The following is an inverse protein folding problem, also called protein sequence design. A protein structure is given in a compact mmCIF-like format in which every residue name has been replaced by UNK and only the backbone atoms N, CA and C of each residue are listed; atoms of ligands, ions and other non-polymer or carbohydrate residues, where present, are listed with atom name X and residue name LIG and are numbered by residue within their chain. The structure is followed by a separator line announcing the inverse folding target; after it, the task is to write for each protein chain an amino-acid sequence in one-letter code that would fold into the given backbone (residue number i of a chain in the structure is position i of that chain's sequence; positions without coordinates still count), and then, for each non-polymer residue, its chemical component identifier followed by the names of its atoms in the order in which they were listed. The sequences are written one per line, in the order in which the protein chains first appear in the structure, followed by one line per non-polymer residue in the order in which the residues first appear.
data_IF_557554072165
#
_entry.id   IF_557554072165
#
_cell.length_a   1.000
_cell.length_b   1.000
_cell.length_c   1.000
_cell.angle_alpha   90.00
_cell.angle_beta   90.00
_cell.angle_gamma   90.00
#
_symmetry.space_group_name_H-M   'P 1'
#
loop_
_entity.id
_entity.type
_entity.pdbx_description
1 polymer ?
#
# COMPACT_ATOMS: atom_id res chain seq x y z
N UNK A 1 44.71 35.92 -6.62
CA UNK A 1 44.07 34.31 -7.03
C UNK A 1 42.65 34.65 -6.85
N UNK A 2 41.54 34.58 -7.38
CA UNK A 2 40.06 35.15 -6.99
C UNK A 2 40.22 33.70 -7.02
N UNK A 3 39.16 33.11 -5.44
CA UNK A 3 38.58 31.95 -4.98
C UNK A 3 36.95 32.06 -6.11
N UNK A 4 36.98 31.41 -7.33
CA UNK A 4 35.60 31.07 -7.56
C UNK A 4 35.24 30.62 -6.70
N UNK A 5 33.68 31.09 -6.29
CA UNK A 5 33.34 30.60 -5.62
C UNK A 5 32.24 29.03 -6.60
N UNK A 6 32.72 27.57 -6.00
CA UNK A 6 31.36 26.90 -6.92
C UNK A 6 30.25 26.65 -6.78
N UNK A 7 29.35 27.27 -7.61
CA UNK A 7 28.23 27.41 -7.14
C UNK A 7 27.89 25.62 -7.15
N UNK A 8 27.51 25.44 -5.85
CA UNK A 8 26.80 24.35 -5.94
C UNK A 8 25.07 24.12 -6.22
N UNK A 9 25.21 24.07 -7.64
CA UNK A 9 24.11 23.98 -8.35
C UNK A 9 23.75 21.91 -7.66
N UNK A 10 23.17 22.25 -6.89
CA UNK A 10 22.33 20.91 -6.18
C UNK A 10 21.58 20.58 -7.64
N UNK A 11 21.74 19.78 -8.10
CA UNK A 11 20.35 19.29 -9.57
C UNK A 11 18.92 18.64 -8.39
N UNK A 12 18.59 19.72 -7.80
CA UNK A 12 17.14 19.38 -7.50
C UNK A 12 16.33 18.61 -8.27
N UNK A 13 16.02 17.10 -7.92
CA UNK A 13 15.37 16.04 -8.46
C UNK A 13 13.74 16.98 -8.93
N UNK A 14 13.58 16.59 -10.44
CA UNK A 14 12.35 17.08 -11.15
C UNK A 14 11.42 17.38 -9.54
N UNK A 15 10.50 18.23 -9.44
CA UNK A 15 9.20 18.39 -8.32
C UNK A 15 8.50 17.73 -9.09
N UNK A 16 8.18 16.55 -8.13
CA UNK A 16 6.83 15.22 -8.54
C UNK A 16 5.68 16.10 -7.87
N UNK A 17 4.93 16.53 -9.26
CA UNK A 17 3.92 16.51 -9.12
C UNK A 17 2.36 15.69 -9.33
N UNK A 18 1.90 15.04 -8.01
CA UNK A 18 0.47 14.26 -8.04
C UNK A 18 -0.50 14.90 -7.30
N UNK A 19 -1.86 14.80 -7.51
CA UNK A 19 -2.53 14.84 -6.72
C UNK A 19 -3.72 13.98 -6.95
N UNK A 20 -3.72 12.84 -6.60
CA UNK A 20 -4.25 11.61 -6.20
C UNK A 20 -2.93 10.28 -6.29
N UNK A 21 -3.80 9.23 -5.46
CA UNK A 21 -2.92 8.34 -5.46
C UNK A 21 -3.58 6.96 -5.81
N UNK A 22 -3.54 5.74 -6.57
CA UNK A 22 -3.62 4.54 -6.78
C UNK A 22 -3.65 3.85 -5.85
N UNK A 23 -4.27 3.45 -5.04
CA UNK A 23 -4.41 2.09 -4.05
C UNK A 23 -4.67 0.75 -4.66
N UNK A 24 -4.19 -0.26 -4.67
CA UNK A 24 -4.89 -1.80 -5.02
C UNK A 24 -5.89 -2.25 -3.53
N UNK A 25 -6.49 -2.67 -4.32
CA UNK A 25 -7.86 -2.97 -3.30
C UNK A 25 -7.93 -4.78 -3.56
N UNK A 26 -6.94 -5.41 -4.40
CA UNK A 26 -7.47 -6.61 -4.84
C UNK A 26 -7.10 -7.44 -3.62
N UNK A 27 -8.13 -8.45 -3.50
CA UNK A 27 -7.65 -9.80 -2.82
C UNK A 27 -6.73 -10.29 -2.23
N UNK A 28 -5.62 -10.34 -3.57
CA UNK A 28 -4.69 -10.82 -3.51
C UNK A 28 -3.55 -10.04 -3.08
N UNK A 29 -3.62 -8.66 -2.90
CA UNK A 29 -2.57 -7.80 -2.50
C UNK A 29 -2.97 -7.50 -1.04
N UNK A 30 -4.32 -8.11 -0.15
CA UNK A 30 -4.33 -8.28 0.99
C UNK A 30 -3.50 -9.55 1.60
N UNK A 31 -3.82 -11.04 0.57
CA UNK A 31 -3.09 -11.94 1.43
C UNK A 31 -1.68 -12.00 1.10
N UNK A 32 -1.49 -11.28 0.16
CA UNK A 32 0.49 -11.31 -0.14
C UNK A 32 0.77 -10.79 1.56
N UNK A 33 0.28 -9.94 1.96
CA UNK A 33 0.92 -9.10 3.27
C UNK A 33 0.11 -9.74 4.66
N UNK A 34 -0.70 -10.63 4.67
CA UNK A 34 -1.02 -11.41 5.96
C UNK A 34 -0.82 -12.51 5.87
N UNK A 35 -0.72 -13.33 5.33
CA UNK A 35 -0.04 -14.45 4.88
C UNK A 35 1.75 -14.89 4.77
N UNK A 36 1.78 -15.64 5.60
CA UNK A 36 3.53 -16.14 5.49
C UNK A 36 3.52 -16.93 3.96
N UNK A 37 5.18 -16.33 3.48
CA UNK A 37 5.20 -17.23 2.29
C UNK A 37 6.05 -18.49 2.69
N UNK A 38 5.11 -19.90 2.10
CA UNK A 38 5.99 -21.01 2.94
C UNK A 38 7.12 -21.20 1.91
N UNK A 39 8.31 -21.30 2.40
CA UNK A 39 9.63 -21.55 1.95
C UNK A 39 9.55 -23.12 1.86
N UNK A 40 9.73 -23.85 0.64
CA UNK A 40 10.28 -25.23 0.32
C UNK A 40 12.09 -24.86 0.25
N UNK A 41 12.58 -25.68 1.11
CA UNK A 41 14.28 -25.76 0.78
C UNK A 41 15.12 -25.36 -0.25
N UNK A 42 14.22 -25.19 -1.36
CA UNK A 42 14.70 -25.16 -2.57
C UNK A 42 14.45 -23.22 -3.06
N UNK A 43 12.92 -23.29 -2.50
CA UNK A 43 12.52 -22.22 -3.42
C UNK A 43 11.79 -21.71 -2.75
N UNK A 44 11.27 -20.49 -2.89
CA UNK A 44 10.56 -19.60 -1.65
C UNK A 44 9.34 -19.81 -2.50
N UNK A 45 8.03 -20.46 -3.04
CA UNK A 45 6.93 -20.42 -3.29
C UNK A 45 5.26 -20.30 -2.50
N UNK A 46 5.09 -19.46 -3.06
CA UNK A 46 3.39 -19.25 -2.24
C UNK A 46 2.70 -19.68 -3.40
N UNK A 47 2.00 -20.76 -3.30
CA UNK A 47 0.62 -20.89 -3.74
C UNK A 47 -0.30 -20.34 -2.89
N UNK A 48 -1.53 -19.89 -3.63
CA UNK A 48 -2.56 -18.94 -3.24
C UNK A 48 -3.69 -19.38 -3.95
N UNK A 49 -4.46 -20.40 -3.85
CA UNK A 49 -5.83 -20.10 -4.43
C UNK A 49 -6.88 -19.77 -3.54
N UNK A 50 -7.62 -18.64 -4.37
CA UNK A 50 -8.97 -17.64 -4.40
C UNK A 50 -9.59 -17.61 -5.72
N UNK A 51 -10.94 -18.25 -5.37
CA UNK A 51 -11.87 -18.50 -5.77
C UNK A 51 -11.70 -18.77 -7.42
N UNK A 52 -10.84 -20.35 -7.43
CA UNK A 52 -10.50 -21.02 -8.59
C UNK A 52 -9.31 -20.45 -9.36
N UNK A 53 -9.04 -19.74 -8.39
CA UNK A 53 -7.67 -19.00 -8.90
C UNK A 53 -6.17 -19.56 -8.46
N UNK A 54 -4.95 -19.66 -9.18
CA UNK A 54 -3.52 -19.94 -8.60
C UNK A 54 -2.62 -18.65 -8.70
N UNK A 55 -2.66 -18.37 -7.77
CA UNK A 55 -1.33 -17.14 -7.83
C UNK A 55 0.03 -18.05 -7.38
N UNK A 56 0.56 -17.95 -8.27
CA UNK A 56 2.29 -18.73 -7.90
C UNK A 56 3.05 -17.63 -7.52
N UNK A 57 3.23 -17.14 -6.47
CA UNK A 57 5.26 -16.58 -6.20
C UNK A 57 6.19 -17.22 -5.98
N UNK A 58 6.78 -17.21 -7.39
CA UNK A 58 8.10 -17.87 -6.55
C UNK A 58 9.57 -16.83 -6.83
N UNK A 59 10.15 -17.02 -5.37
CA UNK A 59 11.28 -16.08 -5.31
C UNK A 59 12.76 -16.60 -6.27
N UNK A 60 12.67 -15.98 -7.04
CA UNK A 60 13.90 -16.70 -8.42
C UNK A 60 15.26 -16.64 -8.15
N UNK A 61 15.62 -16.00 -6.67
CA UNK A 61 16.96 -15.88 -6.45
C UNK A 61 17.59 -15.89 -5.21
N UNK A 62 18.28 -17.21 -5.35
CA UNK A 62 19.46 -17.63 -4.31
C UNK A 62 20.53 -17.38 -4.37
N UNK A 63 21.11 -16.08 -4.81
CA UNK A 63 22.76 -15.82 -4.41
C UNK A 63 23.08 -16.07 -3.15
N UNK A 64 24.49 -17.04 -2.74
CA UNK A 64 24.90 -17.02 -1.60
C UNK A 64 25.55 -15.37 -1.21
N UNK A 65 25.48 -14.60 -2.11
CA UNK A 65 25.90 -13.35 -1.51
C UNK A 65 25.09 -12.71 -1.19
N UNK A 66 23.45 -12.63 -1.54
CA UNK A 66 22.32 -12.06 -1.36
C UNK A 66 21.72 -13.04 -0.10
N UNK A 67 21.44 -12.24 0.92
CA UNK A 67 20.99 -12.50 1.94
C UNK A 67 19.71 -11.84 1.80
N UNK A 68 18.78 -12.54 1.28
CA UNK A 68 17.33 -12.02 1.24
C UNK A 68 17.02 -12.29 2.28
N UNK A 69 16.31 -11.38 3.38
CA UNK A 69 15.85 -11.44 4.23
C UNK A 69 14.55 -11.89 3.93
N UNK A 70 14.28 -13.06 4.92
CA UNK A 70 13.25 -14.16 4.80
C UNK A 70 11.88 -13.55 4.81
N UNK A 71 11.58 -12.20 4.55
CA UNK A 71 10.77 -11.59 5.18
C UNK A 71 9.92 -11.09 4.35
N UNK A 72 8.96 -11.89 4.78
CA UNK A 72 6.84 -11.66 4.46
C UNK A 72 6.92 -10.46 3.16
N UNK A 73 6.17 -10.15 2.21
CA UNK A 73 5.61 -8.92 2.05
C UNK A 73 4.49 -8.43 3.10
N UNK A 74 5.13 -7.13 3.38
CA UNK A 74 4.25 -6.87 4.41
C UNK A 74 3.36 -5.34 4.09
N UNK A 75 2.67 -4.91 4.79
CA UNK A 75 1.41 -3.66 4.48
C UNK A 75 2.77 -2.78 3.84
N UNK A 76 3.80 -3.14 4.52
CA UNK A 76 4.72 -1.41 4.25
C UNK A 76 5.01 -1.17 2.60
N UNK A 77 5.27 -3.01 2.36
CA UNK A 77 5.81 -3.03 0.87
C UNK A 77 4.67 -3.07 -0.11
N UNK A 78 3.69 -3.15 0.14
CA UNK A 78 2.09 -3.15 -0.73
C UNK A 78 2.18 -1.41 -0.66
N UNK A 79 2.25 -0.82 0.54
CA UNK A 79 2.44 0.83 0.32
C UNK A 79 3.08 1.56 -0.58
N UNK A 80 4.40 0.83 -0.93
CA UNK A 80 5.65 1.55 -1.31
C UNK A 80 5.11 0.90 -3.18
N UNK A 81 4.42 -0.29 -2.93
CA UNK A 81 4.02 -0.37 -4.98
C UNK A 81 2.67 0.16 -4.93
N UNK A 82 2.40 0.89 -4.71
CA UNK A 82 1.43 1.83 -4.54
C UNK A 82 1.88 2.75 -4.94
N UNK A 83 2.68 3.07 -4.29
CA UNK A 83 3.00 4.82 -4.63
C UNK A 83 4.51 4.97 -5.59
N UNK A 84 4.99 3.64 -6.15
CA UNK A 84 5.54 3.42 -6.99
C UNK A 84 4.25 3.22 -8.58
N UNK A 85 3.33 2.32 -8.27
CA UNK A 85 2.71 2.64 -9.36
C UNK A 85 1.52 3.99 -9.43
N UNK A 86 1.75 4.47 -8.15
CA UNK A 86 1.24 5.98 -8.67
C UNK A 86 2.07 6.84 -9.46
N UNK A 87 3.40 6.80 -9.44
CA UNK A 87 4.69 7.69 -10.09
C UNK A 87 4.64 7.22 -11.62
N UNK A 88 4.47 5.85 -11.43
CA UNK A 88 4.54 5.14 -13.11
C UNK A 88 2.92 5.63 -14.16
N UNK A 89 1.80 6.48 -13.24
CA UNK A 89 0.72 6.64 -13.51
C UNK A 89 0.63 8.21 -13.85
N UNK A 90 1.86 8.58 -13.56
CA UNK A 90 2.06 10.23 -13.67
C UNK A 90 2.91 10.54 -15.03
N UNK A 91 3.22 9.13 -15.55
CA UNK A 91 4.33 9.01 -17.02
C UNK A 91 6.00 8.67 -16.34
N UNK A 92 5.99 8.66 -15.33
CA UNK A 92 7.60 8.80 -15.22
C UNK A 92 7.96 7.19 -15.43
N UNK A 93 9.21 6.70 -16.11
CA UNK A 93 10.09 6.10 -16.48
C UNK A 93 11.37 5.62 -15.03
N UNK A 94 11.45 6.29 -14.33
CA UNK A 94 12.26 6.55 -13.32
C UNK A 94 11.53 6.73 -12.00
N UNK A 95 11.71 5.64 -10.85
CA UNK A 95 11.65 6.07 -9.74
C UNK A 95 12.81 6.07 -8.65
N UNK A 96 12.21 6.93 -7.13
CA UNK A 96 13.18 7.53 -6.32
C UNK A 96 12.54 6.89 -5.40
N UNK A 97 13.47 6.27 -4.29
CA UNK A 97 13.11 6.34 -2.59
C UNK A 97 13.05 7.79 -2.46
N UNK A 98 13.07 9.15 -2.78
CA UNK A 98 12.51 10.24 -2.32
C UNK A 98 11.33 10.49 -3.00
N UNK A 99 10.75 10.00 -3.93
CA UNK A 99 9.83 10.45 -4.72
C UNK A 99 8.38 9.06 -4.48
N UNK A 100 8.94 8.16 -4.08
CA UNK A 100 7.72 6.81 -3.10
C UNK A 100 7.78 7.68 -2.14
N UNK A 101 8.68 8.26 -1.30
CA UNK A 101 8.13 8.88 0.44
C UNK A 101 7.39 10.18 0.06
N UNK A 102 7.81 10.52 -0.77
CA UNK A 102 6.60 11.95 -0.79
C UNK A 102 5.16 11.63 -1.26
N UNK A 103 4.81 10.32 -1.92
CA UNK A 103 3.92 9.76 -2.74
C UNK A 103 3.17 9.52 -1.33
N UNK A 104 3.89 8.62 -0.23
CA UNK A 104 3.24 7.80 0.73
C UNK A 104 3.22 8.84 1.72
N UNK A 105 3.61 10.00 1.80
CA UNK A 105 3.09 11.16 3.19
C UNK A 105 2.31 11.79 2.95
N UNK A 106 1.57 11.73 0.79
CA UNK A 106 0.76 12.70 0.22
C UNK A 106 1.25 14.58 0.33
N UNK A 107 2.24 14.26 0.68
CA UNK A 107 3.20 16.17 0.95
C UNK A 107 4.56 16.23 -0.14
N UNK A 108 4.23 16.51 -1.04
CA UNK A 108 5.48 16.95 -1.86
C UNK A 108 6.53 17.57 -1.57
N UNK A 109 6.38 18.32 -0.65
CA UNK A 109 7.56 19.72 -0.03
C UNK A 109 8.29 18.60 1.38
N UNK A 110 7.45 17.43 2.19
CA UNK A 110 8.21 16.51 3.22
C UNK A 110 9.73 16.64 2.95
N UNK A 111 10.11 16.94 4.30
CA UNK A 111 11.49 16.73 4.82
C UNK A 111 11.35 15.10 5.18
N UNK A 112 12.04 13.70 4.15
CA UNK A 112 12.32 12.71 4.39
C UNK A 112 13.64 12.30 5.00
N UNK A 113 13.54 11.28 5.87
CA UNK A 113 14.79 11.22 6.95
C UNK A 113 15.12 9.93 5.96
N UNK A 114 16.66 10.26 6.25
CA UNK A 114 17.85 8.76 5.59
C UNK A 114 17.26 7.57 6.37
N UNK A 115 16.65 7.23 7.16
CA UNK A 115 16.02 5.92 7.55
C UNK A 115 14.84 6.09 6.76
N UNK A 116 14.26 6.56 6.32
CA UNK A 116 12.93 6.00 5.66
C UNK A 116 12.93 5.89 4.55
N UNK A 117 14.47 6.76 3.82
CA UNK A 117 14.62 6.12 2.43
C UNK A 117 15.34 4.75 2.51
N UNK A 118 16.54 4.38 3.12
CA UNK A 118 16.64 3.30 3.77
C UNK A 118 15.53 1.96 3.36
N UNK A 119 14.64 2.13 4.16
CA UNK A 119 13.15 1.12 4.46
C UNK A 119 12.57 0.90 3.16
N UNK A 120 12.77 2.30 2.36
CA UNK A 120 11.82 2.59 1.06
C UNK A 120 12.93 1.27 0.10
N UNK A 121 14.28 1.68 0.08
CA UNK A 121 14.87 1.25 -0.84
C UNK A 121 14.99 -0.40 -0.34
N UNK A 122 15.35 -0.50 0.78
CA UNK A 122 14.97 -2.71 0.96
C UNK A 122 13.95 -2.83 0.47
N UNK A 123 12.80 -2.28 0.60
CA UNK A 123 11.30 -2.71 0.26
C UNK A 123 11.37 -2.67 -1.20
N UNK A 124 11.76 -1.81 -1.88
CA UNK A 124 12.19 -2.05 -3.32
C UNK A 124 12.77 -3.09 -4.15
N UNK A 125 14.11 -3.07 -3.28
CA UNK A 125 14.71 -4.38 -3.76
C UNK A 125 14.36 -5.33 -3.30
N UNK A 126 13.54 -5.79 -2.80
CA UNK A 126 12.77 -7.18 -2.03
C UNK A 126 12.21 -6.98 -3.22
N UNK A 127 10.84 -6.66 -3.61
CA UNK A 127 10.01 -6.54 -4.00
C UNK A 127 10.41 -7.04 -5.88
N UNK A 128 11.79 -6.32 -6.23
CA UNK A 128 12.04 -6.66 -7.55
C UNK A 128 12.58 -7.52 -7.97
N UNK A 129 12.65 -8.85 -6.85
CA UNK A 129 13.03 -10.12 -6.84
C UNK A 129 12.14 -11.27 -6.63
N UNK A 130 11.14 -10.72 -6.70
CA UNK A 130 9.51 -11.61 -6.02
C UNK A 130 8.87 -11.69 -7.51
N UNK A 131 9.04 -12.77 -8.29
CA UNK A 131 8.04 -13.32 -9.11
C UNK A 131 6.64 -13.38 -9.02
N UNK A 132 5.80 -12.75 -9.53
CA UNK A 132 4.17 -13.51 -9.56
C UNK A 132 3.52 -13.71 -11.09
N UNK A 133 2.96 -15.02 -10.76
CA UNK A 133 2.20 -15.32 -11.95
C UNK A 133 0.42 -15.22 -11.49
N UNK A 134 -0.87 -14.53 -11.84
CA UNK A 134 -1.73 -14.63 -11.89
C UNK A 134 -2.67 -14.83 -13.25
N UNK A 135 -3.68 -16.12 -12.58
CA UNK A 135 -4.50 -16.59 -13.62
C UNK A 135 -5.81 -15.73 -13.57
N UNK A 136 -6.14 -15.30 -14.95
CA UNK A 136 -7.27 -14.40 -15.31
C UNK A 136 -7.49 -14.38 -16.08
N UNK A 137 -8.11 -15.53 -16.85
CA UNK A 137 -8.85 -16.58 -17.49
C UNK A 137 -10.19 -16.26 -17.04
N UNK A 138 -10.96 -16.46 -15.77
CA UNK A 138 -11.81 -16.02 -15.98
C UNK A 138 -12.71 -15.07 -16.09
N UNK A 139 -12.06 -14.06 -15.28
CA UNK A 139 -12.32 -12.49 -15.50
C UNK A 139 -12.38 -12.12 -16.61
N UNK A 140 -11.40 -12.59 -17.96
CA UNK A 140 -11.47 -11.96 -19.09
C UNK A 140 -12.26 -12.54 -20.12
N UNK A 141 -12.78 -13.94 -19.86
CA UNK A 141 -13.57 -14.49 -20.30
C UNK A 141 -15.03 -13.89 -20.09
N UNK A 142 -15.43 -13.63 -18.63
CA UNK A 142 -16.78 -12.69 -18.11
C UNK A 142 -16.60 -11.40 -18.88
N UNK A 143 -16.16 -11.16 -19.31
CA UNK A 143 -15.73 -9.36 -19.99
C UNK A 143 -16.28 -9.64 -21.60
N UNK A 144 -15.59 -10.54 -21.79
CA UNK A 144 -16.08 -10.57 -23.42
C UNK A 144 -17.11 -11.23 -23.62
N UNK A 145 -18.35 -10.78 -24.25
CA UNK A 145 -19.82 -11.71 -24.65
C UNK A 145 -18.97 -12.18 -25.88
N UNK A 146 -17.83 -12.92 -25.88
CA UNK A 146 -16.96 -13.49 -27.17
C UNK A 146 -17.34 -15.09 -27.62
N UNK A 147 -17.40 -15.35 -28.81
CA UNK A 147 -18.00 -16.95 -29.25
C UNK A 147 -16.47 -17.70 -29.39
N UNK A 148 -15.11 -17.12 -28.85
CA UNK A 148 -14.01 -17.85 -28.47
C UNK A 148 -13.66 -17.37 -26.91
N UNK A 149 -13.58 -18.67 -26.08
CA UNK A 149 -13.47 -18.52 -24.80
C UNK A 149 -12.16 -18.94 -24.53
N UNK A 150 -11.17 -17.81 -24.43
CA UNK A 150 -9.93 -18.22 -23.92
C UNK A 150 -9.82 -18.98 -22.65
N UNK A 151 -8.41 -20.10 -23.35
CA UNK A 151 -8.61 -21.08 -21.98
C UNK A 151 -7.47 -21.02 -20.79
N UNK A 152 -6.71 -20.03 -21.22
CA UNK A 152 -5.76 -19.59 -20.35
C UNK A 152 -5.10 -18.61 -20.47
N UNK A 153 -5.36 -17.27 -19.60
CA UNK A 153 -5.15 -15.62 -19.99
C UNK A 153 -4.24 -15.47 -18.23
N UNK A 154 -2.71 -15.38 -18.23
CA UNK A 154 -2.25 -15.26 -16.82
C UNK A 154 -1.59 -13.71 -17.15
N UNK A 155 -0.98 -12.68 -16.45
CA UNK A 155 -0.31 -11.73 -16.08
C UNK A 155 1.19 -12.43 -15.23
N UNK A 156 2.01 -12.52 -15.92
CA UNK A 156 3.13 -12.86 -15.57
C UNK A 156 4.49 -11.70 -15.39
N UNK A 157 5.11 -11.34 -14.08
CA UNK A 157 6.31 -10.68 -14.12
C UNK A 157 6.63 -10.27 -12.65
N UNK A 158 7.42 -9.50 -12.50
CA UNK A 158 7.95 -9.26 -10.83
C UNK A 158 6.98 -8.43 -9.92
N UNK A 159 6.72 -8.61 -8.56
CA UNK A 159 6.43 -7.58 -7.93
C UNK A 159 6.75 -5.96 -8.31
N UNK A 160 7.21 -5.50 -8.21
CA UNK A 160 7.85 -4.63 -9.06
C UNK A 160 8.96 -4.48 -9.87
N UNK A 161 8.75 -4.92 -11.34
CA UNK A 161 9.94 -5.04 -12.74
C UNK A 161 10.37 -3.60 -12.69
N UNK A 162 11.38 -3.33 -12.06
CA UNK A 162 12.74 -2.46 -12.06
C UNK A 162 14.12 -2.74 -11.99
N UNK A 163 14.35 -1.82 -13.20
CA UNK A 163 16.12 -1.70 -12.92
C UNK A 163 16.96 -1.11 -11.77
N UNK A 164 18.29 -1.28 -11.64
CA UNK A 164 18.59 -0.50 -10.94
C UNK A 164 19.85 0.04 -10.92
N UNK A 165 19.66 1.43 -10.83
CA UNK A 165 20.98 2.36 -11.03
C UNK A 165 21.07 2.66 -10.38
N UNK A 166 23.12 2.73 -9.81
CA UNK A 166 23.71 3.00 -9.07
C UNK A 166 25.01 4.07 -9.61
N UNK A 167 24.71 5.58 -9.17
CA UNK A 167 25.85 5.98 -9.68
C UNK A 167 26.72 6.64 -8.55
N UNK A 168 27.68 6.98 -8.44
CA UNK A 168 28.79 7.44 -7.25
C UNK A 168 29.34 9.02 -7.91
N UNK A 169 29.10 10.08 -7.81
CA UNK A 169 29.84 11.07 -7.53
C UNK A 169 31.38 11.13 -7.24
N UNK A 170 32.78 11.09 -7.98
CA UNK A 170 33.81 11.04 -7.98
C UNK A 170 34.09 12.48 -6.84
N UNK A 171 33.49 13.97 -6.84
CA UNK A 171 33.55 15.07 -6.06
C UNK A 171 33.59 14.97 -4.89
N UNK A 172 32.65 14.31 -4.47
CA UNK A 172 31.90 14.47 -3.09
C UNK A 172 31.68 12.74 -2.70
N UNK A 173 31.97 11.86 -3.40
CA UNK A 173 31.69 10.29 -2.90
C UNK A 173 29.96 10.03 -2.78
N UNK A 174 29.17 11.14 -3.01
CA UNK A 174 27.64 10.85 -3.21
C UNK A 174 26.92 9.97 -3.55
N UNK A 175 25.97 8.98 -3.34
CA UNK A 175 25.31 7.75 -4.16
C UNK A 175 23.94 8.25 -4.59
N UNK A 176 23.56 8.08 -6.10
CA UNK A 176 22.58 8.20 -6.16
C UNK A 176 22.10 7.03 -6.75
N UNK A 177 21.02 6.25 -6.63
CA UNK A 177 20.00 5.81 -6.66
C UNK A 177 18.73 5.40 -7.39
N UNK A 178 18.63 5.07 -8.73
CA UNK A 178 17.49 5.18 -9.25
C UNK A 178 16.74 4.05 -9.64
N UNK A 179 15.56 4.12 -10.08
CA UNK A 179 15.00 2.29 -10.40
C UNK A 179 14.12 2.92 -11.79
N UNK A 180 14.87 2.30 -12.87
CA UNK A 180 14.24 2.66 -14.52
C UNK A 180 13.42 1.46 -14.27
N UNK A 181 11.73 1.87 -14.85
CA UNK A 181 10.50 0.86 -15.18
C UNK A 181 10.38 0.28 -16.07
N UNK A 182 10.58 -0.86 -16.07
CA UNK A 182 10.48 -1.87 -16.88
C UNK A 182 9.42 -2.36 -17.44
N UNK A 183 7.79 -2.50 -16.66
CA UNK A 183 6.68 -2.78 -17.16
C UNK A 183 6.02 -2.38 -15.87
N UNK A 184 4.36 -2.21 -16.06
CA UNK A 184 3.85 -1.70 -15.20
C UNK A 184 3.38 -3.15 -14.60
N UNK A 185 3.67 -3.52 -13.12
CA UNK A 185 3.44 -4.58 -12.36
C UNK A 185 2.03 -5.15 -12.30
N UNK A 186 2.43 -6.87 -12.90
CA UNK A 186 1.31 -7.90 -13.20
C UNK A 186 0.15 -7.45 -12.16
N UNK A 187 0.32 -7.43 -10.43
CA UNK A 187 -0.52 -7.38 -9.61
C UNK A 187 -1.43 -5.78 -10.23
N UNK A 188 -1.07 -5.10 -10.37
CA UNK A 188 -2.02 -3.56 -11.03
C UNK A 188 -2.71 -4.01 -12.29
N UNK A 189 -1.99 -4.74 -12.99
CA UNK A 189 -2.60 -4.98 -14.54
C UNK A 189 -3.32 -5.66 -14.22
N UNK A 190 -3.99 -6.30 -13.32
CA UNK A 190 -4.70 -7.79 -12.62
C UNK A 190 -5.87 -6.63 -12.03
N UNK A 191 -5.50 -5.57 -11.14
CA UNK A 191 -6.12 -4.70 -10.03
C UNK A 191 -6.77 -4.22 -11.31
N UNK A 192 -6.47 -3.29 -12.74
CA UNK A 192 -6.87 -2.79 -13.06
C UNK A 192 -8.01 -3.32 -14.37
N UNK A 193 -7.94 -4.85 -14.41
CA UNK A 193 -8.64 -5.47 -15.23
C UNK A 193 -9.87 -5.62 -14.64
N UNK A 194 -9.67 -5.97 -12.85
CA UNK A 194 -10.88 -6.14 -11.92
C UNK A 194 -11.60 -5.20 -11.66
N UNK A 195 -11.12 -3.52 -11.97
CA UNK A 195 -11.74 -2.04 -11.30
C UNK A 195 -10.98 -2.31 -10.10
N UNK A 196 -10.44 -3.23 -9.46
CA UNK A 196 -9.71 -2.80 -8.32
C UNK A 196 -9.03 -1.89 -7.77
N UNK A 197 -8.79 -0.68 -8.97
CA UNK A 197 -7.94 0.50 -7.80
C UNK A 197 -8.81 1.38 -7.81
N UNK A 198 -8.34 1.87 -6.33
CA UNK A 198 -9.23 3.36 -5.54
C UNK A 198 -8.32 4.30 -6.14
N UNK A 199 -8.77 5.33 -6.77
CA UNK A 199 -8.22 6.71 -6.55
C UNK A 199 -8.28 7.60 -5.19
N UNK A 200 -7.33 8.17 -4.58
CA UNK A 200 -7.38 8.48 -3.72
C UNK A 200 -6.50 9.84 -3.90
N UNK A 201 -7.26 10.96 -3.68
CA UNK A 201 -6.87 12.48 -3.30
C UNK A 201 -5.87 12.59 -2.41
N UNK A 202 -4.27 13.42 -2.76
CA UNK A 202 -3.16 13.44 -2.49
C UNK A 202 -3.11 14.04 -1.24
N UNK A 203 -3.54 15.23 -1.02
CA UNK A 203 -3.67 15.97 -0.30
C UNK A 203 -4.49 15.02 1.24
N UNK A 204 -5.74 14.50 0.89
CA UNK A 204 -6.23 13.24 2.41
C UNK A 204 -4.96 12.66 2.52
N UNK A 205 -3.94 12.17 2.37
CA UNK A 205 -3.18 11.75 3.01
C UNK A 205 -1.87 12.53 3.91
N UNK A 206 -2.02 13.77 3.55
CA UNK A 206 -1.10 15.07 4.62
C UNK A 206 -1.66 15.10 5.72
N UNK A 207 -1.32 14.56 6.94
CA UNK A 207 -1.63 15.00 7.75
C UNK A 207 -0.92 15.32 8.75
N UNK A 208 -0.13 15.83 8.05
CA UNK A 208 1.46 15.71 8.87
C UNK A 208 1.81 16.93 10.43
N UNK A 209 0.53 17.55 10.30
CA UNK A 209 -0.03 18.52 11.74
C UNK A 209 -0.26 17.79 12.69
N UNK A 210 -1.08 16.83 12.47
CA UNK A 210 -1.60 15.76 13.28
C UNK A 210 -0.92 14.93 14.08
N UNK A 211 -0.21 14.29 13.58
CA UNK A 211 1.02 13.25 14.12
C UNK A 211 2.12 13.03 13.36
N UNK A 212 2.97 12.44 13.79
CA UNK A 212 4.08 11.87 13.41
C UNK A 212 3.93 10.94 12.40
N UNK A 213 4.58 10.73 11.07
CA UNK A 213 4.69 9.31 10.08
C UNK A 213 5.34 8.03 9.92
N UNK A 214 5.37 8.11 11.46
CA UNK A 214 5.60 6.41 11.54
C UNK A 214 5.39 5.65 10.39
N UNK A 215 5.83 4.46 10.17
CA UNK A 215 5.28 3.15 9.43
C UNK A 215 4.15 2.68 9.21
N UNK A 216 3.84 2.59 10.85
CA UNK A 216 2.80 2.30 11.51
C UNK A 216 1.46 3.06 11.22
N UNK A 217 1.48 4.39 11.71
CA UNK A 217 0.71 5.39 11.70
C UNK A 217 0.16 5.67 9.86
N UNK A 218 1.27 5.48 9.12
CA UNK A 218 1.28 6.22 7.36
C UNK A 218 0.23 4.79 7.30
N UNK A 219 0.32 3.63 7.40
CA UNK A 219 -0.32 2.35 6.93
C UNK A 219 -1.92 2.66 7.83
N UNK A 220 -2.09 2.94 8.93
CA UNK A 220 -3.30 2.99 9.08
C UNK A 220 -4.25 3.86 8.84
N UNK A 221 -3.39 5.12 8.39
CA UNK A 221 -3.86 6.30 7.50
C UNK A 221 -4.28 6.00 6.03
N UNK A 222 -3.77 5.14 5.30
CA UNK A 222 -3.69 4.45 4.40
C UNK A 222 -4.76 4.00 4.14
N UNK A 223 -5.03 2.78 4.69
CA UNK A 223 -6.28 2.02 5.01
C UNK A 223 -7.52 2.59 5.52
N UNK A 224 -7.57 3.73 6.29
CA UNK A 224 -8.55 4.39 7.00
C UNK A 224 -9.64 5.14 5.67
N UNK A 225 -8.37 6.11 4.89
CA UNK A 225 -8.78 6.93 3.64
C UNK A 225 -8.86 6.05 2.45
N UNK A 226 -8.02 5.28 2.16
CA UNK A 226 -8.54 3.94 1.20
C UNK A 226 -10.12 3.50 1.28
N UNK A 227 -10.73 3.00 2.57
CA UNK A 227 -12.51 3.28 2.94
C UNK A 227 -13.10 3.72 2.79
N UNK A 228 -12.46 5.11 3.23
CA UNK A 228 -13.53 6.16 3.56
C UNK A 228 -13.39 6.74 1.84
N UNK A 229 -12.48 6.30 1.23
CA UNK A 229 -12.39 7.18 -0.54
C UNK A 229 -14.02 5.28 -1.36
N UNK A 230 -13.82 4.48 -0.76
CA UNK A 230 -14.36 2.91 -1.49
C UNK A 230 -16.12 3.60 -0.79
N UNK A 231 -16.03 3.88 0.44
CA UNK A 231 -17.52 4.44 0.99
C UNK A 231 -18.26 5.29 0.34
N UNK A 232 -17.67 6.28 0.12
CA UNK A 232 -17.89 7.88 -0.02
C UNK A 232 -18.25 8.07 -2.15
N UNK A 233 -17.38 6.57 -2.63
CA UNK A 233 -17.69 6.25 -3.95
C UNK A 233 -19.15 5.20 -4.46
N UNK A 234 -19.70 4.89 -3.23
CA UNK A 234 -20.81 4.19 -3.21
C UNK A 234 -22.12 5.27 -3.20
N UNK A 235 -22.57 5.43 -4.11
CA UNK A 235 -24.03 6.78 -3.99
C UNK A 235 -24.99 6.09 -3.45
N UNK A 236 -24.98 4.81 -2.89
CA UNK A 236 -26.62 4.19 -2.18
C UNK A 236 -26.77 4.29 -0.91
N UNK A 237 -25.71 4.83 0.05
CA UNK A 237 -25.37 5.16 1.37
C UNK A 237 -25.35 6.15 1.63
N UNK A 238 -26.25 7.00 2.58
CA UNK A 238 -25.61 7.91 3.28
C UNK A 238 -24.35 7.59 4.72
N UNK A 239 -24.13 6.50 4.49
CA UNK A 239 -23.60 6.12 5.95
C UNK A 239 -23.02 4.69 6.17
N UNK A 240 -21.87 4.45 6.70
CA UNK A 240 -21.57 3.11 6.53
C UNK A 240 -20.05 2.81 7.64
N UNK A 241 -19.82 1.59 8.03
CA UNK A 241 -18.77 1.58 9.36
C UNK A 241 -17.45 0.91 8.51
N UNK A 242 -16.24 1.82 9.39
CA UNK A 242 -14.95 0.93 9.29
C UNK A 242 -15.09 0.33 10.81
N UNK A 243 -14.90 -1.11 10.12
CA UNK A 243 -14.31 -1.63 11.46
C UNK A 243 -13.16 -2.18 11.55
N UNK A 244 -12.83 -2.17 12.78
CA UNK A 244 -10.89 -3.05 12.72
C UNK A 244 -11.15 -3.91 12.82
N UNK A 245 -12.22 -5.43 13.25
CA UNK A 245 -12.28 -6.45 13.42
C UNK A 245 -13.49 -6.51 12.88
N UNK A 246 -13.84 -7.58 12.27
CA UNK A 246 -15.48 -8.28 11.88
C UNK A 246 -15.06 -9.82 11.03
N UNK A 247 -16.10 -10.73 11.25
CA UNK A 247 -15.99 -12.03 10.63
C UNK A 247 -17.07 -12.11 9.38
N UNK A 248 -16.15 -11.99 8.14
CA UNK A 248 -17.06 -12.24 6.54
C UNK A 248 -17.57 -13.59 6.85
N UNK A 249 -18.62 -13.59 6.90
CA UNK A 249 -19.56 -15.53 7.02
C UNK A 249 -19.42 -16.16 5.52
N UNK A 250 -19.50 -15.18 4.32
CA UNK A 250 -19.60 -15.43 2.97
C UNK A 250 -17.81 -15.72 2.57
N UNK A 251 -17.18 -15.30 3.00
CA UNK A 251 -16.09 -15.73 2.70
C UNK A 251 -14.69 -16.19 3.95
N UNK A 252 -15.53 -16.74 4.89
CA UNK A 252 -15.34 -17.28 5.90
C UNK A 252 -13.68 -16.96 6.86
N UNK A 253 -13.63 -15.58 6.96
CA UNK A 253 -12.53 -14.99 7.16
C UNK A 253 -12.89 -13.67 8.17
N UNK A 254 -11.58 -13.72 9.12
CA UNK A 254 -11.55 -12.47 8.85
C UNK A 254 -11.59 -10.93 8.24
N UNK A 255 -11.99 -9.59 8.62
CA UNK A 255 -11.78 -8.68 8.19
C UNK A 255 -11.68 -7.35 8.75
N UNK A 256 -11.02 -6.25 8.21
CA UNK A 256 -11.50 -5.07 9.14
C UNK A 256 -9.80 -4.51 8.76
N UNK A 257 -9.74 -3.53 9.62
CA UNK A 257 -8.77 -2.76 9.53
C UNK A 257 -6.98 -3.39 10.26
N UNK A 258 -7.56 -4.50 11.37
CA UNK A 258 -7.05 -5.37 11.92
C UNK A 258 -6.09 -6.54 11.42
N UNK A 259 -6.99 -7.56 10.27
CA UNK A 259 -6.11 -8.18 9.43
C UNK A 259 -6.07 -7.76 8.64
N UNK A 260 -5.74 -6.49 7.81
CA UNK A 260 -5.45 -6.11 6.69
C UNK A 260 -4.19 -5.58 6.75
N UNK A 261 -3.95 -4.91 7.96
CA UNK A 261 -2.74 -4.47 8.86
C UNK A 261 -1.69 -5.35 9.34
N UNK A 262 -2.30 -6.64 9.19
CA UNK A 262 -1.30 -8.02 10.23
C UNK A 262 -1.85 -8.11 11.57
N UNK A 263 -2.96 -7.66 12.05
CA UNK A 263 -2.48 -7.29 13.11
C UNK A 263 -3.19 -8.17 13.83
N UNK A 264 -2.60 -9.52 15.14
CA UNK A 264 -3.38 -10.56 15.53
C UNK A 264 -3.59 -9.98 17.08
N UNK A 265 -4.63 -9.78 16.96
CA UNK A 265 -5.97 -9.37 18.55
C UNK A 265 -5.31 -10.47 19.48
N UNK A 266 -5.19 -9.93 20.66
CA UNK A 266 -4.52 -10.82 21.84
C UNK A 266 -5.37 -10.34 23.04
N UNK A 267 -5.40 -11.13 24.59
CA UNK A 267 -5.75 -10.12 25.81
C UNK A 267 -4.60 -9.56 26.45
N UNK A 268 -3.79 -9.29 25.84
CA UNK A 268 -2.43 -8.64 26.35
C UNK A 268 -2.53 -7.84 27.16
N UNK A 269 -1.95 -6.45 27.99
CA UNK A 269 -1.55 -5.19 28.31
C UNK A 269 -1.64 -4.54 26.67
N UNK A 270 -0.21 -5.60 26.22
CA UNK A 270 0.70 -4.97 25.38
C UNK A 270 -0.33 -4.26 23.92
N UNK A 271 -1.28 -5.47 23.76
CA UNK A 271 -1.88 -5.42 22.81
C UNK A 271 -3.29 -4.09 22.96
N UNK A 272 -4.02 -4.28 24.51
CA UNK A 272 -4.61 -3.08 25.06
C UNK A 272 -4.10 -1.72 24.93
N UNK A 273 -2.73 -1.35 24.91
CA UNK A 273 -1.80 -0.10 24.21
C UNK A 273 -1.80 0.04 22.73
N UNK A 274 -1.32 -0.81 22.10
CA UNK A 274 -1.37 -0.42 20.82
C UNK A 274 -2.77 -0.66 20.49
N UNK A 275 -3.99 -0.88 20.91
CA UNK A 275 -5.27 -1.09 20.36
C UNK A 275 -5.78 0.96 20.30
N UNK A 276 -5.82 0.60 21.62
CA UNK A 276 -5.18 2.64 22.26
C UNK A 276 -4.68 3.39 20.89
N UNK A 277 -3.53 3.37 20.87
CA UNK A 277 -2.52 4.10 19.99
C UNK A 277 -3.56 4.09 18.15
N UNK A 278 -3.58 2.93 17.95
CA UNK A 278 -3.95 3.15 16.86
C UNK A 278 -5.80 3.47 16.80
N UNK A 279 -6.49 3.18 17.64
CA UNK A 279 -8.09 4.41 17.97
C UNK A 279 -7.44 5.46 17.40
N UNK A 280 -6.33 6.17 18.66
CA UNK A 280 -5.86 7.68 18.41
C UNK A 280 -5.81 7.94 16.70
N UNK A 281 -5.08 7.19 16.35
CA UNK A 281 -4.52 7.48 14.70
C UNK A 281 -5.73 7.51 13.86
N UNK A 282 -6.74 6.57 13.72
CA UNK A 282 -8.39 6.35 13.22
C UNK A 282 -8.68 7.90 13.34
N UNK A 283 -8.75 8.27 14.39
CA UNK A 283 -9.92 9.11 15.26
C UNK A 283 -9.08 10.10 14.70
N UNK A 284 -7.92 10.74 14.78
CA UNK A 284 -7.04 11.73 14.37
C UNK A 284 -7.11 11.91 12.25
N UNK A 285 -7.02 10.89 11.51
CA UNK A 285 -7.36 10.81 10.61
C UNK A 285 -8.93 10.72 9.96
N UNK A 286 -9.80 10.36 10.87
CA UNK A 286 -11.04 10.58 10.74
C UNK A 286 -11.41 12.41 10.70
N UNK A 287 -10.42 12.73 11.93
CA UNK A 287 -10.87 14.03 12.10
C UNK A 287 -10.46 15.11 10.98
N UNK A 288 -9.54 14.52 10.22
CA UNK A 288 -8.75 15.75 9.35
C UNK A 288 -9.63 15.34 7.85
N UNK A 289 -10.03 14.25 7.64
CA UNK A 289 -11.15 14.43 6.71
C UNK A 289 -12.26 14.98 6.93
N UNK A 290 -12.89 15.26 8.17
CA UNK A 290 -14.10 15.63 8.35
C UNK A 290 -13.72 17.43 8.24
N UNK A 291 -12.48 18.08 8.45
CA UNK A 291 -12.09 18.76 8.47
C UNK A 291 -11.53 19.45 7.27
N UNK A 292 -11.09 18.36 5.67
CA UNK A 292 -11.14 18.91 4.71
C UNK A 292 -12.74 18.43 3.98
N UNK A 293 -13.56 18.12 3.99
CA UNK A 293 -14.78 18.08 3.68
C UNK A 293 -15.12 16.79 3.14
N UNK A 294 -13.74 16.28 3.27
CA UNK A 294 -14.13 14.41 2.49
C UNK A 294 -15.28 13.54 3.06
N UNK A 295 -16.36 13.65 4.46
CA UNK A 295 -17.10 13.59 5.33
C UNK A 295 -17.53 14.74 6.42
N UNK A 296 -19.12 14.32 6.19
CA UNK A 296 -19.90 15.13 7.52
C UNK A 296 -19.53 15.08 8.83
N UNK A 297 -19.15 13.83 8.93
CA UNK A 297 -19.10 13.41 10.50
C UNK A 297 -18.69 12.34 10.86
N UNK A 298 -18.26 11.58 12.10
CA UNK A 298 -18.09 10.26 12.33
C UNK A 298 -18.05 9.99 13.85
N UNK A 299 -18.58 8.81 14.09
CA UNK A 299 -19.24 8.61 15.62
C UNK A 299 -18.53 7.14 16.09
N UNK A 300 -18.14 6.75 17.14
CA UNK A 300 -17.77 5.59 17.98
C UNK A 300 -18.88 4.83 17.40
N UNK A 301 -18.52 3.80 16.95
CA UNK A 301 -19.47 2.23 17.15
C UNK A 301 -18.95 1.28 18.24
N UNK A 302 -19.55 0.40 18.91
CA UNK A 302 -19.17 -0.12 20.10
C UNK A 302 -19.80 -1.98 19.61
N UNK A 303 -19.32 -2.58 20.65
CA UNK A 303 -20.58 -3.96 20.23
C UNK A 303 -21.81 -4.05 20.57
N UNK A 304 -22.39 -4.30 20.30
CA UNK A 304 -23.98 -4.25 20.44
C UNK A 304 -24.62 -2.96 19.58
N UNK A 305 -24.02 -2.16 19.23
CA UNK A 305 -24.36 -0.95 18.95
C UNK A 305 -24.53 -0.04 20.05
N UNK A 306 -24.22 -0.49 21.00
CA UNK A 306 -24.31 0.40 22.29
C UNK A 306 -23.49 1.83 22.48
N UNK A 307 -24.28 2.56 23.06
CA UNK A 307 -23.22 4.38 23.30
C UNK A 307 -22.58 3.88 24.84
N UNK A 308 -22.85 2.77 25.46
CA UNK A 308 -22.19 2.50 26.81
C UNK A 308 -20.62 2.62 26.22
N UNK A 309 -19.46 3.65 27.28
CA UNK A 309 -18.42 3.39 27.43
C UNK A 309 -17.61 2.62 27.70
N UNK A 310 -18.37 1.13 28.58
CA UNK A 310 -17.96 0.27 29.23
C UNK A 310 -17.66 -0.78 28.15
N UNK A 311 -18.40 -1.08 26.76
CA UNK A 311 -18.21 -1.19 25.56
C UNK A 311 -16.86 -1.04 24.69
N UNK A 312 -16.10 -2.09 24.35
CA UNK A 312 -15.44 -1.99 23.40
C UNK A 312 -15.64 -0.82 22.42
N UNK A 313 -14.59 -0.18 21.77
CA UNK A 313 -14.70 0.45 20.70
C UNK A 313 -14.80 -0.77 19.18
N UNK A 314 -15.35 -1.15 18.66
CA UNK A 314 -15.12 -1.85 17.20
C UNK A 314 -14.65 -1.21 16.19
N UNK A 315 -14.93 0.30 15.96
CA UNK A 315 -14.99 1.66 14.50
C UNK A 315 -15.10 2.63 14.89
N UNK A 316 -15.87 3.28 13.80
CA UNK A 316 -16.36 4.23 13.30
C UNK A 316 -17.47 3.78 12.26
N UNK A 317 -18.41 4.64 12.80
CA UNK A 317 -19.38 5.22 11.53
C UNK A 317 -19.43 6.14 11.23
N UNK A 318 -19.02 6.44 9.34
CA UNK A 318 -19.14 7.69 8.73
C UNK A 318 -20.35 8.14 8.42
N UNK A 319 -20.46 9.33 8.13
CA UNK A 319 -21.50 10.02 7.43
C UNK A 319 -21.31 10.98 6.04
N UNK A 320 -21.39 10.32 5.12
CA UNK A 320 -21.34 11.39 3.98
C UNK A 320 -22.33 11.73 2.89
N UNK A 321 -21.98 11.91 1.75
CA UNK A 321 -23.42 12.51 1.30
C UNK A 321 -23.84 13.82 1.26
N UNK A 322 -24.30 14.46 0.06
CA UNK A 322 -25.46 16.08 0.40
C UNK A 322 -26.33 16.04 1.47
#
# INVERSE_FOLDING_TARGET
MKNKKVNENTEKLPVLNFNKQYMNNTKISRILSTKPILLDETYAQLRIEINDKIINLVDVWRDENITLSRDDITPFDLAVMDAAYTIMCSGKMILTAEWIAKVLSGNPKQKITKKKIEAIRQSIDKLRYIHIQIDCSNEFNYRKDTKNKISDFKYESYLLPLDKITAVYQSNGKEIIAYPVLSKPALYRYAETIHQIVDVPADLLDTHEEYRDTDEAILIKRYVIKRVAQIVSNNKLNSNKISFLWYDREENEERGLFPELGYIPDNTRSWRNKKQKINKIVKMTLKSLKDKGAIKSFEEYRENDTKNPAFPIMGYKIFYGL
#
